data_IF_821964881417
#
_entry.id   IF_821964881417
#
_cell.length_a   1.000
_cell.length_b   1.000
_cell.length_c   1.000
_cell.angle_alpha   90.00
_cell.angle_beta   90.00
_cell.angle_gamma   90.00
#
_symmetry.space_group_name_H-M   'P 1'
#
loop_
_entity.id
_entity.type
_entity.pdbx_description
1 polymer ?
#
# COMPACT_ATOMS: atom_id res chain seq x y z
N UNK A 1 -65.17 -23.99 -44.50
CA UNK A 1 -64.75 -24.75 -42.81
C UNK A 1 -63.08 -24.46 -42.91
N UNK A 2 -62.76 -23.14 -41.92
CA UNK A 2 -61.25 -22.69 -41.77
C UNK A 2 -61.08 -22.91 -40.40
N UNK A 3 -60.13 -23.69 -40.63
CA UNK A 3 -59.36 -24.39 -39.50
C UNK A 3 -58.12 -23.12 -38.83
N UNK A 4 -58.26 -22.74 -37.90
CA UNK A 4 -57.53 -21.48 -37.15
C UNK A 4 -56.74 -22.47 -36.41
N UNK A 5 -55.15 -22.17 -36.78
CA UNK A 5 -54.25 -22.79 -36.24
C UNK A 5 -53.66 -21.95 -35.23
N UNK A 6 -53.64 -22.08 -33.87
CA UNK A 6 -53.32 -21.31 -32.90
C UNK A 6 -51.67 -21.33 -32.58
N UNK A 7 -50.59 -20.95 -33.21
CA UNK A 7 -49.39 -20.98 -32.78
C UNK A 7 -49.35 -20.58 -31.31
N UNK A 8 -49.03 -21.50 -30.18
CA UNK A 8 -48.71 -20.90 -29.09
C UNK A 8 -46.79 -21.00 -28.97
N UNK A 9 -47.13 -18.98 -29.26
CA UNK A 9 -45.71 -18.60 -28.78
C UNK A 9 -45.40 -18.89 -27.33
N UNK A 10 -44.42 -19.98 -26.90
CA UNK A 10 -43.76 -20.21 -26.05
C UNK A 10 -42.76 -19.03 -25.56
N UNK A 11 -42.87 -17.89 -24.87
CA UNK A 11 -41.92 -16.91 -24.14
C UNK A 11 -41.30 -17.53 -22.62
N UNK A 12 -39.72 -18.04 -23.66
CA UNK A 12 -38.73 -18.27 -22.91
C UNK A 12 -38.16 -17.74 -22.45
N UNK A 13 -38.93 -16.78 -20.79
CA UNK A 13 -37.98 -15.81 -19.84
C UNK A 13 -36.76 -16.45 -19.19
N UNK A 14 -35.70 -16.58 -19.89
CA UNK A 14 -34.37 -16.90 -19.70
C UNK A 14 -34.10 -15.80 -18.60
N UNK A 15 -34.11 -16.61 -16.92
CA UNK A 15 -33.86 -15.27 -15.91
C UNK A 15 -32.56 -15.87 -16.06
N UNK A 16 -31.42 -14.77 -16.38
CA UNK A 16 -30.00 -14.55 -15.98
C UNK A 16 -29.99 -14.12 -14.65
N UNK A 17 -29.83 -15.34 -14.34
CA UNK A 17 -29.39 -15.46 -12.43
C UNK A 17 -27.36 -14.83 -13.06
N UNK A 18 -27.19 -13.74 -12.81
CA UNK A 18 -26.33 -12.91 -12.55
C UNK A 18 -25.62 -13.80 -11.20
N UNK A 19 -24.91 -14.77 -11.46
CA UNK A 19 -23.88 -15.04 -9.94
C UNK A 19 -22.99 -13.70 -9.76
N UNK A 20 -23.87 -12.96 -9.00
CA UNK A 20 -22.82 -11.66 -8.07
C UNK A 20 -22.04 -12.33 -7.37
N UNK A 21 -20.66 -12.97 -7.92
CA UNK A 21 -19.56 -13.68 -7.13
C UNK A 21 -19.33 -12.15 -6.13
N UNK A 22 -20.05 -12.76 -4.94
CA UNK A 22 -19.37 -12.08 -3.38
C UNK A 22 -17.94 -12.24 -3.31
N UNK A 23 -17.49 -11.47 -3.74
CA UNK A 23 -15.77 -11.82 -3.64
C UNK A 23 -15.50 -12.04 -2.10
N UNK A 24 -15.61 -13.12 -1.49
CA UNK A 24 -15.15 -13.26 -0.10
C UNK A 24 -13.39 -12.70 -0.06
N UNK A 25 -13.51 -11.94 0.78
CA UNK A 25 -12.27 -10.97 0.82
C UNK A 25 -11.59 -11.52 1.73
N UNK A 26 -10.62 -12.17 1.32
CA UNK A 26 -9.51 -12.94 2.29
C UNK A 26 -8.99 -11.89 2.94
N UNK A 27 -8.59 -11.83 4.03
CA UNK A 27 -7.95 -10.84 5.17
C UNK A 27 -6.79 -11.77 5.60
N UNK A 28 -5.44 -11.03 5.81
CA UNK A 28 -4.46 -11.06 5.90
C UNK A 28 -3.53 -10.30 6.53
N UNK A 29 -2.21 -11.00 7.27
CA UNK A 29 -1.40 -9.85 7.59
C UNK A 29 -0.13 -10.41 6.77
N UNK A 30 0.85 -9.49 6.94
CA UNK A 30 2.45 -10.21 6.94
C UNK A 30 3.77 -8.60 7.47
N UNK A 31 4.98 -9.21 8.05
CA UNK A 31 5.56 -8.38 8.48
C UNK A 31 7.04 -8.50 7.20
N UNK A 32 7.30 -7.33 7.36
CA UNK A 32 8.11 -6.92 6.32
C UNK A 32 9.32 -5.70 6.71
N UNK A 33 10.54 -5.73 6.12
CA UNK A 33 11.48 -4.88 6.49
C UNK A 33 12.14 -4.19 5.53
N UNK A 34 12.74 -2.68 5.65
CA UNK A 34 12.99 -2.37 4.56
C UNK A 34 14.20 -1.60 4.59
N UNK A 35 15.28 -1.43 3.99
CA UNK A 35 16.65 -1.08 4.50
C UNK A 35 16.40 0.32 3.30
N UNK A 36 16.90 1.48 3.93
CA UNK A 36 16.32 2.86 2.86
C UNK A 36 17.50 3.36 2.87
N UNK A 37 17.84 4.13 1.30
CA UNK A 37 18.67 5.31 1.55
C UNK A 37 17.67 6.70 0.70
N UNK A 38 18.23 7.86 1.47
CA UNK A 38 17.68 8.49 0.44
C UNK A 38 18.28 10.24 0.52
N UNK A 39 17.90 11.01 -0.32
CA UNK A 39 18.04 12.71 -0.38
C UNK A 39 16.74 13.03 0.58
N UNK A 40 17.30 14.22 1.64
CA UNK A 40 16.64 14.95 2.01
C UNK A 40 16.55 16.10 2.11
N UNK A 41 16.06 17.35 1.62
CA UNK A 41 15.74 18.79 1.32
C UNK A 41 15.04 19.29 2.55
N UNK A 42 15.58 20.33 3.08
CA UNK A 42 14.76 20.53 4.92
C UNK A 42 15.40 22.45 4.44
N UNK A 43 14.24 23.09 4.86
CA UNK A 43 14.74 24.65 5.14
C UNK A 43 14.22 24.59 7.04
N UNK A 44 15.01 26.08 7.62
CA UNK A 44 14.70 25.84 9.17
C UNK A 44 14.38 28.04 8.89
N UNK A 45 12.67 27.20 9.42
CA UNK A 45 11.88 27.84 9.04
C UNK A 45 11.94 29.02 10.19
N UNK A 46 12.36 28.30 11.47
CA UNK A 46 12.44 29.34 12.55
C UNK A 46 12.94 28.43 13.83
N UNK A 47 13.66 29.38 14.33
CA UNK A 47 14.21 28.26 15.75
C UNK A 47 13.51 27.09 16.35
N UNK A 48 14.24 26.21 16.34
CA UNK A 48 13.69 24.82 16.46
C UNK A 48 12.47 24.47 15.34
N UNK A 49 12.69 24.99 14.35
CA UNK A 49 11.62 25.18 13.50
C UNK A 49 11.97 24.67 11.98
N UNK A 50 11.72 23.75 11.98
CA UNK A 50 11.95 22.99 10.43
C UNK A 50 11.27 21.93 9.48
N UNK A 51 10.92 22.23 8.12
CA UNK A 51 10.19 21.81 7.56
C UNK A 51 11.21 21.08 6.08
N UNK A 52 10.52 20.19 5.88
CA UNK A 52 11.56 19.10 4.55
C UNK A 52 10.57 18.12 3.64
N UNK A 53 11.25 17.73 2.05
CA UNK A 53 10.94 16.98 1.82
C UNK A 53 12.27 15.56 1.75
N UNK A 54 11.75 14.50 1.62
CA UNK A 54 12.35 13.40 1.24
C UNK A 54 12.32 12.50 -0.05
N UNK A 55 13.34 12.29 -0.54
CA UNK A 55 12.92 10.93 -1.35
C UNK A 55 13.62 9.70 -1.29
N UNK A 56 13.09 8.59 -1.06
CA UNK A 56 13.51 6.87 -0.47
C UNK A 56 13.53 6.32 -1.18
N UNK A 57 14.80 5.48 -1.28
CA UNK A 57 15.01 4.20 -2.35
C UNK A 57 14.92 3.27 -1.00
N UNK A 58 14.32 1.96 -1.15
CA UNK A 58 14.91 0.63 -0.42
C UNK A 58 14.64 -0.19 -1.06
N UNK A 59 15.07 -1.32 -0.27
CA UNK A 59 14.81 -2.93 -0.73
C UNK A 59 14.40 -3.43 0.68
N UNK A 60 13.51 -4.51 0.01
CA UNK A 60 11.89 -4.71 1.30
C UNK A 60 12.31 -6.40 0.64
N UNK A 61 12.48 -6.81 2.16
CA UNK A 61 12.47 -8.39 2.29
C UNK A 61 11.23 -8.43 3.37
N UNK A 62 10.08 -9.85 3.18
CA UNK A 62 9.34 -10.42 4.17
C UNK A 62 10.22 -11.37 4.97
N UNK A 63 9.50 -10.84 6.50
CA UNK A 63 10.53 -11.35 7.61
C UNK A 63 10.00 -13.14 7.49
N UNK A 64 8.72 -13.95 7.03
CA UNK A 64 9.06 -15.37 6.79
C UNK A 64 9.76 -15.45 5.46
N UNK A 65 11.07 -14.80 5.03
CA UNK A 65 11.40 -15.45 3.89
C UNK A 65 10.85 -15.67 2.07
N UNK A 66 10.17 -15.46 2.08
CA UNK A 66 9.10 -15.70 1.10
C UNK A 66 7.65 -14.42 1.06
N UNK A 67 7.27 -14.74 -0.17
CA UNK A 67 5.82 -14.10 0.01
C UNK A 67 5.87 -12.26 -0.98
N UNK A 68 5.04 -11.91 0.05
CA UNK A 68 4.55 -10.48 -0.68
C UNK A 68 5.59 -9.56 -0.53
N UNK A 69 5.85 -8.86 -1.10
CA UNK A 69 7.30 -7.69 -0.80
C UNK A 69 8.75 -8.68 -0.85
N UNK A 70 9.11 -9.62 -0.91
CA UNK A 70 10.33 -10.73 -0.77
C UNK A 70 11.15 -9.99 -1.87
N UNK A 71 12.10 -9.65 -1.39
CA UNK A 71 13.08 -9.61 -2.73
C UNK A 71 12.62 -8.27 -3.56
N UNK A 72 12.01 -7.46 -3.13
CA UNK A 72 11.28 -6.28 -3.88
C UNK A 72 12.08 -4.90 -3.76
N UNK A 73 11.55 -3.82 -4.36
CA UNK A 73 11.78 -2.95 -4.24
C UNK A 73 10.79 -1.58 -3.49
N UNK A 74 11.55 -0.93 -2.90
CA UNK A 74 10.52 0.79 -2.65
C UNK A 74 10.78 1.55 -3.31
N UNK A 75 10.12 3.10 -3.34
CA UNK A 75 10.37 3.96 -3.77
C UNK A 75 9.41 4.84 -2.43
N UNK A 76 9.69 5.62 -1.93
CA UNK A 76 8.61 7.23 -0.94
C UNK A 76 9.42 8.32 -1.47
N UNK A 77 7.87 8.95 -1.42
CA UNK A 77 8.21 10.48 -0.89
C UNK A 77 7.81 11.03 0.26
N UNK A 78 8.25 11.56 1.03
CA UNK A 78 8.01 12.44 2.06
C UNK A 78 7.80 13.47 2.54
N UNK A 79 6.78 14.15 3.06
CA UNK A 79 6.95 15.99 3.61
C UNK A 79 7.11 15.98 5.09
N UNK A 80 7.79 16.35 5.80
CA UNK A 80 7.70 16.34 7.25
C UNK A 80 7.82 17.59 7.34
N UNK A 81 7.05 18.25 9.22
CA UNK A 81 7.63 19.35 9.50
C UNK A 81 8.34 18.63 10.84
N UNK A 82 9.06 19.69 11.48
CA UNK A 82 9.68 19.34 13.24
C UNK A 82 9.91 20.71 13.90
N UNK A 83 8.80 20.93 14.88
CA UNK A 83 8.98 21.99 15.85
C UNK A 83 9.21 21.28 16.87
N UNK A 84 10.05 22.04 17.39
CA UNK A 84 10.45 21.62 18.42
C UNK A 84 11.15 20.38 19.11
N UNK A 85 11.62 19.52 17.99
CA UNK A 85 11.83 18.08 18.44
C UNK A 85 10.76 16.96 18.37
N UNK A 86 9.06 17.75 17.88
CA UNK A 86 7.84 16.72 17.74
C UNK A 86 8.03 17.08 16.08
N UNK A 87 7.89 15.98 15.35
CA UNK A 87 7.49 16.19 14.26
C UNK A 87 6.23 15.16 13.94
N UNK A 88 5.70 15.77 12.30
CA UNK A 88 5.01 14.77 11.87
C UNK A 88 5.71 14.68 10.33
N UNK A 89 5.60 13.29 9.68
CA UNK A 89 5.86 12.70 8.49
C UNK A 89 4.86 12.20 7.84
N UNK A 90 4.77 12.90 6.94
CA UNK A 90 3.79 11.85 5.48
C UNK A 90 3.68 11.62 3.88
N UNK A 91 3.43 10.98 3.74
CA UNK A 91 3.89 10.85 2.32
C UNK A 91 3.52 9.33 1.60
N UNK A 92 3.92 9.29 0.28
CA UNK A 92 3.78 7.71 -0.02
C UNK A 92 4.57 7.03 -0.60
N UNK A 93 4.35 5.94 -0.82
CA UNK A 93 5.50 4.35 -1.38
C UNK A 93 5.11 3.82 -2.56
N UNK A 94 5.09 3.70 -3.26
CA UNK A 94 5.13 2.89 -4.47
C UNK A 94 6.41 1.22 -4.08
N UNK A 95 5.77 -0.32 -4.06
CA UNK A 95 6.18 -1.05 -3.87
C UNK A 95 6.18 -1.81 -4.51
N UNK A 96 6.80 -1.97 -5.65
CA UNK A 96 7.51 -3.30 -6.51
C UNK A 96 8.12 -4.48 -5.53
N UNK A 97 7.03 -5.39 -6.02
CA UNK A 97 7.50 -6.95 -5.92
C UNK A 97 8.36 -7.41 -6.86
N UNK A 98 9.08 -8.39 -6.49
CA UNK A 98 10.04 -9.44 -7.40
C UNK A 98 9.53 -9.82 -8.94
N UNK A 99 8.41 -10.14 -8.98
CA UNK A 99 7.53 -9.83 -10.60
C UNK A 99 6.99 -8.72 -10.81
N UNK A 100 7.53 -7.26 -10.23
CA UNK A 100 6.56 -6.49 -10.96
C UNK A 100 5.56 -6.10 -10.23
N UNK A 101 4.83 -6.83 -10.25
CA UNK A 101 3.57 -6.01 -9.17
C UNK A 101 3.51 -4.80 -8.53
N UNK A 102 2.64 -3.93 -8.22
CA UNK A 102 3.51 -3.28 -7.67
C UNK A 102 2.15 -2.78 -6.19
N UNK A 103 2.61 -2.57 -4.47
CA UNK A 103 1.26 -2.26 -3.76
C UNK A 103 1.74 0.23 -3.64
N UNK A 104 0.39 0.04 -3.52
CA UNK A 104 1.06 1.96 -2.82
C UNK A 104 -0.05 1.57 -1.61
N UNK A 105 1.29 2.45 -1.15
CA UNK A 105 0.65 2.97 0.28
C UNK A 105 0.32 4.59 0.34
N UNK A 106 -0.48 4.99 1.27
CA UNK A 106 0.07 6.75 2.07
C UNK A 106 0.80 6.53 3.48
N UNK A 107 1.55 7.46 3.94
CA UNK A 107 1.56 6.62 5.25
C UNK A 107 1.67 8.33 6.04
N UNK A 108 1.39 8.59 7.41
CA UNK A 108 1.71 9.20 8.21
C UNK A 108 1.94 8.65 9.49
N UNK A 109 2.73 9.49 10.27
CA UNK A 109 3.47 9.51 11.73
C UNK A 109 4.34 10.75 12.21
N UNK A 110 5.03 10.04 13.07
CA UNK A 110 6.27 10.98 13.11
C UNK A 110 7.86 10.62 12.67
N UNK A 111 8.77 11.10 13.10
CA UNK A 111 9.45 11.09 12.41
C UNK A 111 10.20 9.90 12.30
N UNK A 112 9.78 8.63 13.46
CA UNK A 112 10.33 7.24 13.72
C UNK A 112 9.37 6.43 13.58
N UNK A 113 8.09 6.37 13.35
CA UNK A 113 7.06 5.52 13.61
C UNK A 113 5.59 6.40 12.98
N UNK A 114 4.42 4.88 12.40
CA UNK A 114 3.52 5.36 12.02
C UNK A 114 2.68 4.24 11.44
N UNK A 115 1.94 5.05 10.43
CA UNK A 115 0.62 3.87 9.96
C UNK A 115 1.00 3.84 8.30
N UNK A 116 0.86 3.17 8.11
CA UNK A 116 0.84 2.59 6.13
C UNK A 116 -0.84 2.55 6.10
N UNK A 117 -1.21 3.06 5.01
CA UNK A 117 -2.49 2.73 4.65
C UNK A 117 -2.34 2.42 2.94
N UNK A 118 -2.92 1.09 2.37
CA UNK A 118 -3.03 0.68 0.94
C UNK A 118 -4.13 1.63 0.32
N UNK A 119 -3.52 2.33 -0.35
CA UNK A 119 -4.04 3.37 -1.48
C UNK A 119 -4.38 2.62 -3.01
N UNK A 120 -3.64 1.27 -3.08
CA UNK A 120 -3.82 0.35 -4.46
C UNK A 120 -2.89 -0.25 -4.32
N UNK A 121 -3.08 -0.62 -6.00
CA UNK A 121 -2.20 -1.81 -6.69
C UNK A 121 -2.12 -2.05 -7.80
N UNK A 122 -1.11 -2.87 -8.37
CA UNK A 122 -1.45 -3.82 -9.44
C UNK A 122 -1.23 -5.21 -9.76
N UNK A 123 -1.64 -6.04 -10.45
CA UNK A 123 -1.53 -7.47 -10.64
C UNK A 123 -1.96 -7.95 -8.86
N UNK A 124 -1.38 -8.65 -8.38
CA UNK A 124 -2.26 -9.36 -7.21
C UNK A 124 -2.07 -8.79 -6.05
N UNK A 125 -1.99 -7.07 -6.12
CA UNK A 125 -2.18 -6.14 -5.51
C UNK A 125 -3.87 -5.27 -5.64
N UNK A 126 -4.22 -5.79 -7.13
CA UNK A 126 -5.37 -4.72 -7.01
C UNK A 126 -6.70 -5.28 -6.66
N UNK A 127 -7.16 -4.13 -6.01
CA UNK A 127 -8.22 -3.57 -5.08
C UNK A 127 -8.17 -4.15 -3.41
N UNK A 128 -6.74 -4.08 -3.36
CA UNK A 128 -6.13 -4.49 -1.68
C UNK A 128 -6.32 -3.10 -0.84
N UNK A 129 -6.97 -3.43 0.20
CA UNK A 129 -7.46 -2.46 1.01
C UNK A 129 -6.71 -2.94 2.55
N UNK A 130 -6.56 -2.02 3.21
CA UNK A 130 -5.80 -2.39 4.66
C UNK A 130 -4.43 -0.99 5.12
N UNK A 131 -4.15 -1.45 6.49
CA UNK A 131 -3.13 -0.45 7.04
C UNK A 131 -2.58 -1.28 7.85
N UNK A 132 -1.25 -0.64 8.07
CA UNK A 132 -0.31 -1.37 9.50
C UNK A 132 0.91 -0.43 9.63
N UNK A 133 1.39 -0.95 10.76
CA UNK A 133 2.12 0.28 11.84
C UNK A 133 3.66 0.05 10.75
N UNK A 134 4.35 0.66 11.01
CA UNK A 134 6.01 0.74 10.72
C UNK A 134 6.51 1.86 11.86
N UNK A 135 7.92 1.22 11.94
CA UNK A 135 8.85 1.47 12.41
C UNK A 135 10.11 1.92 12.18
N UNK A 136 10.74 3.09 11.96
CA UNK A 136 12.25 2.58 11.98
C UNK A 136 13.33 3.19 12.78
N UNK A 137 14.66 3.14 12.27
CA UNK A 137 15.58 3.13 13.12
C UNK A 137 17.05 3.68 12.68
N UNK A 138 17.09 5.16 13.15
CA UNK A 138 18.39 5.70 12.04
C UNK A 138 19.58 4.44 12.35
N UNK A 139 20.46 4.33 11.37
CA UNK A 139 21.53 3.39 11.02
C UNK A 139 22.74 4.24 11.38
N UNK A 140 22.70 5.49 11.59
CA UNK A 140 23.87 6.27 12.07
C UNK A 140 24.47 6.73 10.89
N UNK A 141 24.26 6.04 9.52
CA UNK A 141 24.68 6.57 8.22
C UNK A 141 23.68 8.00 8.08
N UNK A 142 24.28 8.60 7.22
CA UNK A 142 23.64 9.64 6.59
C UNK A 142 22.76 9.41 5.77
N UNK A 143 21.61 9.66 5.44
CA UNK A 143 20.37 9.24 4.61
C UNK A 143 19.97 7.79 4.49
N UNK A 144 20.59 6.88 5.76
CA UNK A 144 20.04 5.60 5.42
C UNK A 144 19.28 5.24 6.93
N UNK A 145 18.59 4.81 6.72
CA UNK A 145 17.45 4.07 7.66
C UNK A 145 17.03 2.82 7.74
N UNK A 146 16.48 1.98 8.80
CA UNK A 146 15.76 0.19 8.55
C UNK A 146 14.54 0.39 9.00
N UNK A 147 14.04 0.02 8.11
CA UNK A 147 11.76 0.42 9.24
C UNK A 147 11.82 -1.25 9.21
N UNK A 148 11.11 -1.63 10.12
CA UNK A 148 9.58 -2.62 10.34
C UNK A 148 8.59 -2.28 10.00
N UNK A 149 7.86 -3.15 9.60
CA UNK A 149 6.82 -2.83 8.82
C UNK A 149 5.44 -4.02 9.01
N UNK A 150 4.46 -3.84 9.36
CA UNK A 150 3.43 -4.39 9.37
C UNK A 150 2.08 -4.23 8.30
N UNK A 151 1.73 -5.00 7.19
CA UNK A 151 0.70 -4.71 6.77
C UNK A 151 -0.52 -5.68 6.87
N UNK A 152 -1.76 -4.83 7.45
CA UNK A 152 -2.95 -5.88 7.51
C UNK A 152 -3.65 -5.83 6.18
N UNK A 153 -4.06 -6.69 5.34
CA UNK A 153 -4.76 -6.50 4.24
C UNK A 153 -6.12 -7.22 3.82
N UNK A 154 -7.44 -6.43 3.20
CA UNK A 154 -8.63 -7.50 2.64
C UNK A 154 -8.06 -7.42 1.24
N UNK A 155 -8.19 -8.44 0.46
CA UNK A 155 -8.33 -8.66 -0.71
C UNK A 155 -9.98 -8.58 -1.47
N UNK A 156 -9.54 -8.30 -2.95
CA UNK A 156 -11.39 -8.27 -2.76
C UNK A 156 -11.74 -9.53 -2.86
#
# INVERSE_FOLDING_TARGET
MNKIKYILITLILSFFFGNVALADGHSGSFDFHTGWSGDVTAMQVAEGHIMGTGNFVGATFNDSGSGYLHNGEAQCFAAFEVNNGVGENKGWCAWADSDGDRLYTSFVGDTQKGVNTISGGTGKYTGWTGTGPWACTDTGVNGSNYCNQTLNYTKP
#
